data_IF_169570177852
#
_entry.id   IF_169570177852
#
_cell.length_a   1.000
_cell.length_b   1.000
_cell.length_c   1.000
_cell.angle_alpha   90.00
_cell.angle_beta   90.00
_cell.angle_gamma   90.00
#
_symmetry.space_group_name_H-M   'P 1'
#
loop_
_entity.id
_entity.type
_entity.pdbx_description
1 polymer ?
#
# COMPACT_ATOMS: atom_id res chain seq x y z
N UNK A 1 -0.75 14.75 30.44
CA UNK A 1 -0.79 14.84 28.95
C UNK A 1 0.11 14.55 28.45
N UNK A 2 0.19 13.25 27.13
CA UNK A 2 0.85 12.88 26.78
C UNK A 2 2.04 13.75 25.45
N UNK A 3 3.55 13.52 25.68
CA UNK A 3 3.83 14.85 25.11
C UNK A 3 3.09 14.56 23.67
N UNK A 4 3.35 15.75 22.64
CA UNK A 4 3.05 15.75 21.27
C UNK A 4 3.98 14.93 20.63
N UNK A 5 4.78 14.72 20.73
CA UNK A 5 6.25 13.76 20.60
C UNK A 5 6.10 12.22 20.49
N UNK A 6 4.84 11.76 21.89
CA UNK A 6 4.32 10.55 21.62
C UNK A 6 3.08 9.97 21.08
N UNK A 7 2.57 10.86 20.06
CA UNK A 7 1.00 10.54 19.42
C UNK A 7 1.46 9.71 18.50
N UNK A 8 0.90 8.81 17.82
CA UNK A 8 0.59 7.85 16.84
C UNK A 8 0.96 8.89 15.18
N UNK A 9 0.45 9.83 15.29
CA UNK A 9 0.11 10.61 14.35
C UNK A 9 1.09 11.88 14.00
N UNK A 10 2.23 11.62 15.30
CA UNK A 10 3.33 12.72 15.14
C UNK A 10 4.30 13.22 13.87
N UNK A 11 4.27 14.15 13.25
CA UNK A 11 4.96 14.15 11.82
C UNK A 11 3.77 13.99 10.90
N UNK A 12 2.63 13.72 10.80
CA UNK A 12 1.79 13.67 10.10
C UNK A 12 0.98 15.33 9.89
N UNK A 13 0.44 15.24 8.74
CA UNK A 13 -0.85 16.23 8.27
C UNK A 13 -1.61 16.86 9.53
N UNK A 14 -1.13 17.97 10.17
CA UNK A 14 -2.43 18.39 11.26
C UNK A 14 -1.29 18.21 12.70
N UNK A 15 -0.43 17.12 12.67
CA UNK A 15 0.12 17.44 14.06
C UNK A 15 1.45 17.13 13.67
N UNK A 16 2.23 18.09 13.10
CA UNK A 16 3.77 18.67 12.57
C UNK A 16 3.73 19.68 14.16
N UNK A 17 5.06 19.82 14.36
CA UNK A 17 5.65 20.43 15.20
C UNK A 17 6.16 21.90 14.30
N UNK A 18 5.92 23.33 15.21
CA UNK A 18 6.71 24.37 14.72
C UNK A 18 7.81 24.27 13.58
N UNK A 19 8.70 23.61 13.79
CA UNK A 19 9.59 22.96 13.68
C UNK A 19 9.35 22.04 12.13
N UNK A 20 8.68 21.37 12.51
CA UNK A 20 8.73 20.38 11.22
C UNK A 20 7.65 20.85 10.36
N UNK A 21 6.74 22.14 10.50
CA UNK A 21 5.74 23.10 9.44
C UNK A 21 6.90 23.59 8.82
N UNK A 22 7.97 24.16 9.46
CA UNK A 22 9.03 25.08 9.15
C UNK A 22 9.80 24.15 7.68
N UNK A 23 10.07 23.31 7.43
CA UNK A 23 10.75 21.81 6.99
C UNK A 23 9.63 21.34 6.12
N UNK A 24 8.24 21.58 6.60
CA UNK A 24 7.83 20.88 5.78
C UNK A 24 7.13 22.37 4.46
N UNK A 25 6.98 23.54 5.13
CA UNK A 25 7.13 24.78 3.87
C UNK A 25 8.14 24.72 3.14
N UNK A 26 9.05 24.14 3.49
CA UNK A 26 10.55 24.53 2.75
C UNK A 26 10.44 23.55 1.67
N UNK A 27 10.39 22.40 2.12
CA UNK A 27 10.06 21.17 1.17
C UNK A 27 9.47 21.10 -0.30
N UNK A 28 7.88 21.83 0.38
CA UNK A 28 6.93 21.88 -0.77
C UNK A 28 7.68 23.07 -1.41
N UNK A 29 7.85 23.85 -1.26
CA UNK A 29 8.84 25.09 -1.99
C UNK A 29 9.68 24.67 -2.99
N UNK A 30 10.92 23.37 -2.69
CA UNK A 30 11.97 22.93 -3.24
C UNK A 30 10.95 22.05 -4.29
N UNK A 31 10.16 21.49 -4.08
CA UNK A 31 9.55 20.33 -5.04
C UNK A 31 8.81 21.24 -5.76
N UNK A 32 8.07 22.49 -5.69
CA UNK A 32 7.35 22.94 -6.97
C UNK A 32 8.11 23.81 -7.80
N UNK A 33 9.29 24.23 -6.99
CA UNK A 33 10.63 24.69 -7.65
C UNK A 33 11.22 23.88 -9.12
N UNK A 34 10.83 22.52 -9.01
CA UNK A 34 12.06 21.33 -9.07
C UNK A 34 10.65 20.63 -10.28
N UNK A 35 9.70 21.66 -10.44
CA UNK A 35 8.29 20.86 -11.03
C UNK A 35 7.88 19.45 -10.79
N UNK A 36 8.46 18.93 -9.13
CA UNK A 36 8.04 17.66 -8.77
C UNK A 36 6.50 17.40 -7.84
N UNK A 37 6.48 18.87 -7.72
CA UNK A 37 5.11 19.62 -7.00
C UNK A 37 4.37 20.36 -7.46
N UNK A 38 3.06 20.26 -7.46
CA UNK A 38 2.04 21.21 -8.34
C UNK A 38 0.58 20.78 -7.79
N UNK A 39 -0.55 21.52 -7.01
CA UNK A 39 -1.63 21.17 -6.59
C UNK A 39 -2.35 21.34 -7.54
N UNK A 40 -3.49 19.90 -7.96
CA UNK A 40 -4.09 19.40 -9.14
C UNK A 40 -3.68 19.49 -10.28
N UNK A 41 -1.70 19.24 -10.62
CA UNK A 41 -0.95 19.09 -11.54
C UNK A 41 -0.12 17.45 -11.42
N UNK A 42 0.03 17.47 -10.36
CA UNK A 42 0.52 16.06 -10.04
C UNK A 42 -0.32 14.69 -9.72
N UNK A 43 -0.37 13.91 -10.00
CA UNK A 43 -1.23 12.38 -9.79
C UNK A 43 -1.37 12.87 -8.38
N UNK A 44 -2.97 12.51 -7.83
CA UNK A 44 -3.76 12.48 -7.03
C UNK A 44 -2.75 11.58 -6.04
N UNK A 45 -2.18 10.64 -5.90
CA UNK A 45 -1.13 10.03 -4.83
C UNK A 45 -0.10 10.30 -4.61
N UNK A 46 0.26 11.73 -4.78
CA UNK A 46 1.29 12.91 -4.48
C UNK A 46 0.50 14.12 -4.13
N UNK A 47 -0.02 13.89 -3.04
CA UNK A 47 -0.73 14.98 -1.93
C UNK A 47 0.48 15.45 -1.03
N UNK A 48 0.04 16.60 -0.11
CA UNK A 48 0.81 17.01 0.83
C UNK A 48 0.91 16.03 1.77
N UNK A 49 0.18 15.13 2.31
CA UNK A 49 0.32 13.75 2.93
C UNK A 49 1.40 12.83 2.95
N UNK A 50 1.49 12.65 0.86
CA UNK A 50 2.59 11.64 0.68
C UNK A 50 3.67 12.62 0.30
N UNK A 51 4.13 13.77 0.57
CA UNK A 51 5.22 14.66 0.39
C UNK A 51 6.03 14.61 1.92
N UNK A 52 4.69 14.44 2.98
CA UNK A 52 5.05 14.40 4.57
C UNK A 52 5.80 12.77 4.58
N UNK A 53 5.41 11.82 3.91
CA UNK A 53 6.31 10.26 3.94
C UNK A 53 7.30 10.48 3.56
N UNK A 54 7.70 11.52 2.83
CA UNK A 54 9.22 11.56 2.33
C UNK A 54 10.07 12.59 3.65
N UNK A 55 9.30 13.65 3.68
CA UNK A 55 10.08 13.86 4.79
C UNK A 55 10.13 12.86 5.84
N UNK A 56 9.28 12.33 6.89
CA UNK A 56 9.26 11.50 7.69
C UNK A 56 10.35 10.09 7.65
N UNK A 57 10.68 9.79 6.20
CA UNK A 57 11.42 9.06 5.88
C UNK A 57 13.03 8.96 5.98
N UNK A 58 13.09 10.61 6.07
CA UNK A 58 14.48 11.35 5.98
C UNK A 58 14.45 12.22 6.78
N UNK A 59 13.60 11.87 7.98
CA UNK A 59 14.02 12.47 9.57
C UNK A 59 13.75 14.35 9.26
N UNK A 60 13.00 14.71 8.51
CA UNK A 60 12.53 16.02 8.28
C UNK A 60 14.03 16.67 7.55
N UNK A 61 14.88 16.12 7.31
CA UNK A 61 16.37 16.27 6.28
C UNK A 61 15.63 16.79 5.18
N UNK A 62 15.66 18.13 4.60
CA UNK A 62 15.01 18.84 2.98
C UNK A 62 15.66 18.18 2.01
N UNK A 63 16.91 17.98 2.32
CA UNK A 63 17.93 17.74 0.91
C UNK A 63 18.16 16.67 0.93
N UNK A 64 17.67 15.15 1.49
CA UNK A 64 17.50 13.86 1.81
C UNK A 64 16.22 13.48 1.13
N UNK A 65 15.36 14.33 1.23
CA UNK A 65 13.67 14.13 1.19
C UNK A 65 13.72 14.03 -0.09
N UNK A 66 14.16 15.67 -0.61
CA UNK A 66 13.94 16.46 -2.15
C UNK A 66 14.49 15.37 -3.45
N UNK A 67 16.02 14.69 -2.89
CA UNK A 67 16.67 14.11 -3.63
C UNK A 67 15.97 12.43 -3.74
N UNK A 68 15.34 11.82 -2.61
CA UNK A 68 14.71 10.73 -2.30
C UNK A 68 13.21 11.12 -3.38
N UNK A 69 12.62 12.17 -3.49
CA UNK A 69 11.43 12.08 -4.07
C UNK A 69 11.80 12.24 -6.12
N UNK A 70 13.32 12.94 -6.08
CA UNK A 70 13.32 13.17 -7.52
C UNK A 70 14.07 11.93 -7.91
N UNK A 71 14.77 10.66 -7.44
CA UNK A 71 14.44 9.37 -7.61
C UNK A 71 13.51 8.80 -8.03
N UNK A 72 12.47 9.08 -7.25
CA UNK A 72 11.53 8.11 -7.06
C UNK A 72 10.19 8.68 -8.49
N UNK A 73 9.89 9.75 -8.87
CA UNK A 73 9.82 10.00 -9.89
C UNK A 73 10.37 10.29 -11.48
N UNK A 74 11.41 10.29 -11.24
CA UNK A 74 12.38 9.45 -12.26
C UNK A 74 12.41 8.12 -12.26
N UNK A 75 12.54 7.49 -11.42
CA UNK A 75 12.43 6.17 -11.76
C UNK A 75 10.50 5.56 -11.93
N UNK A 76 9.58 6.45 -11.38
CA UNK A 76 8.00 6.13 -12.12
C UNK A 76 8.20 6.29 -13.45
N UNK A 77 8.51 7.80 -14.24
CA UNK A 77 8.88 8.05 -15.12
C UNK A 77 9.50 7.12 -16.44
N UNK A 78 10.56 6.89 -15.44
CA UNK A 78 11.37 5.57 -16.84
C UNK A 78 10.51 4.14 -16.98
N UNK A 79 10.21 3.76 -15.61
CA UNK A 79 9.05 2.61 -15.93
C UNK A 79 7.65 2.44 -16.42
N UNK A 80 7.77 3.83 -16.87
CA UNK A 80 6.14 4.37 -17.18
C UNK A 80 5.43 3.71 -16.25
N UNK A 81 5.07 3.72 -14.92
CA UNK A 81 4.38 3.51 -14.01
C UNK A 81 2.78 3.59 -14.27
N UNK A 82 2.62 5.05 -14.53
CA UNK A 82 0.73 5.29 -14.74
C UNK A 82 0.99 4.85 -15.80
N UNK A 83 1.34 4.47 -17.29
CA UNK A 83 1.05 3.61 -18.38
C UNK A 83 0.54 2.58 -17.82
N UNK A 84 1.60 1.56 -16.94
CA UNK A 84 1.43 -0.06 -16.47
C UNK A 84 0.18 -0.12 -15.81
N UNK A 85 -0.29 1.12 -14.84
CA UNK A 85 -1.16 1.14 -13.91
C UNK A 85 -2.20 0.53 -14.73
N UNK A 86 -2.48 1.78 -15.37
CA UNK A 86 -3.73 2.21 -16.34
C UNK A 86 -4.17 1.07 -17.67
N UNK A 87 -3.12 0.41 -17.79
CA UNK A 87 -3.07 -0.38 -18.89
C UNK A 87 -3.03 -2.28 -18.51
N UNK A 88 -2.91 -2.11 -17.47
CA UNK A 88 -2.40 -3.29 -16.18
C UNK A 88 -3.67 -4.46 -17.12
N UNK A 89 -3.24 -5.64 -17.24
CA UNK A 89 -4.55 -7.12 -17.92
C UNK A 89 -5.03 -6.81 -16.33
N UNK A 90 -6.38 -6.90 -16.31
CA UNK A 90 -7.16 -7.53 -15.14
C UNK A 90 -7.18 -8.84 -14.82
N UNK A 91 -6.78 -9.81 -15.88
CA UNK A 91 -6.80 -11.15 -14.46
C UNK A 91 -4.91 -10.80 -14.29
N UNK A 92 -4.36 -10.35 -14.96
CA UNK A 92 -2.95 -10.31 -14.38
C UNK A 92 -2.84 -9.95 -12.87
N UNK A 93 -3.57 -8.85 -12.83
CA UNK A 93 -3.40 -7.54 -11.32
C UNK A 93 -4.66 -9.02 -10.83
N UNK A 94 -5.56 -10.01 -10.76
CA UNK A 94 -6.27 -10.63 -9.99
C UNK A 94 -5.05 -11.71 -9.92
N UNK A 95 -4.43 -12.61 -10.50
CA UNK A 95 -3.30 -13.88 -10.37
C UNK A 95 -2.36 -12.99 -9.41
N UNK A 96 -2.14 -11.51 -9.39
CA UNK A 96 -1.01 -10.98 -8.88
C UNK A 96 -1.00 -10.67 -6.93
N UNK A 97 -2.66 -10.49 -7.24
CA UNK A 97 -3.57 -10.32 -5.56
C UNK A 97 -3.22 -11.77 -4.77
N UNK A 98 -3.11 -12.75 -5.78
CA UNK A 98 -3.32 -14.14 -5.07
C UNK A 98 -2.25 -14.50 -4.34
N UNK A 99 -0.99 -14.16 -4.81
CA UNK A 99 0.38 -14.47 -4.49
C UNK A 99 1.05 -13.30 -3.41
N UNK A 100 0.55 -12.22 -3.19
CA UNK A 100 0.62 -10.92 -2.43
C UNK A 100 -0.20 -10.36 -1.22
N UNK A 101 0.15 -9.52 -0.83
CA UNK A 101 -1.03 -9.11 0.29
C UNK A 101 -1.89 -8.51 -0.33
N UNK A 102 -3.05 -9.18 0.37
CA UNK A 102 -4.22 -8.84 -0.11
C UNK A 102 -4.93 -8.04 0.47
N UNK A 103 -5.96 -6.64 0.23
CA UNK A 103 -6.30 -5.99 1.41
C UNK A 103 -7.81 -6.68 1.45
N UNK A 104 -8.26 -6.88 2.66
CA UNK A 104 -9.30 -7.27 2.97
C UNK A 104 -10.76 -6.79 2.67
N UNK A 105 -10.67 -5.19 2.48
CA UNK A 105 -11.82 -4.72 2.60
C UNK A 105 -12.12 -3.72 4.24
N UNK A 106 -11.62 -4.08 4.84
CA UNK A 106 -11.64 -3.82 6.24
C UNK A 106 -10.52 -3.04 6.52
N UNK A 107 -10.46 -2.45 7.85
CA UNK A 107 -9.67 -1.23 8.34
C UNK A 107 -9.13 -2.15 10.24
N UNK A 108 -7.88 -0.91 10.61
CA UNK A 108 -8.27 -0.98 11.81
C UNK A 108 -8.48 -0.13 12.68
N UNK A 109 -8.45 0.34 14.11
CA UNK A 109 -9.35 1.26 14.95
C UNK A 109 -8.90 2.98 14.23
N UNK A 110 -7.86 3.02 13.74
CA UNK A 110 -6.57 4.05 13.30
C UNK A 110 -7.69 4.53 11.90
N UNK A 111 -8.43 3.75 11.31
CA UNK A 111 -8.72 3.90 9.92
C UNK A 111 -7.92 3.28 8.80
N UNK A 112 -6.45 2.51 8.90
CA UNK A 112 -6.03 1.76 8.30
C UNK A 112 -6.36 1.12 7.93
N UNK A 113 -6.25 0.62 6.26
CA UNK A 113 -6.90 -0.40 5.42
C UNK A 113 -5.84 -1.74 5.90
N UNK A 114 -6.40 -2.85 6.39
CA UNK A 114 -5.63 -4.37 7.07
C UNK A 114 -5.69 -5.26 5.78
N UNK A 115 -4.70 -5.27 5.24
CA UNK A 115 -4.17 -6.21 4.34
C UNK A 115 -3.42 -7.75 5.39
N UNK A 116 -3.73 -8.69 4.46
CA UNK A 116 -3.17 -9.95 4.78
C UNK A 116 -2.54 -10.60 3.85
N UNK A 117 -1.57 -11.41 3.92
CA UNK A 117 -0.48 -12.11 3.26
C UNK A 117 -0.36 -13.78 3.92
N UNK A 118 -0.93 -14.87 3.47
CA UNK A 118 -0.90 -16.08 3.53
C UNK A 118 0.38 -16.89 2.59
N UNK A 119 1.91 -17.05 3.38
CA UNK A 119 2.79 -17.45 2.31
C UNK A 119 2.20 -18.96 1.79
N UNK A 120 1.41 -19.83 2.44
CA UNK A 120 1.44 -21.17 2.43
C UNK A 120 0.43 -20.99 0.74
N UNK A 121 -0.36 -20.15 0.63
CA UNK A 121 -0.96 -19.90 -0.53
C UNK A 121 -0.59 -19.82 -1.71
N UNK A 122 1.06 -19.45 -1.72
CA UNK A 122 1.33 -19.00 -3.06
C UNK A 122 1.92 -20.49 -3.88
N UNK A 123 2.22 -21.55 -3.78
CA UNK A 123 2.41 -22.84 -3.99
C UNK A 123 1.10 -22.82 -4.95
N UNK A 124 -0.81 -22.63 -4.55
CA UNK A 124 -1.31 -23.26 -5.65
C UNK A 124 -1.42 -22.04 -6.69
N UNK A 125 -1.00 -20.81 -6.50
CA UNK A 125 -1.45 -19.51 -7.25
C UNK A 125 -0.49 -18.76 -8.29
N UNK A 126 1.06 -19.51 -7.77
CA UNK A 126 2.21 -18.98 -8.47
C UNK A 126 2.36 -19.39 -10.14
N UNK A 127 1.55 -20.62 -10.45
CA UNK A 127 1.53 -21.00 -12.16
C UNK A 127 1.09 -20.03 -12.99
N UNK A 128 -0.56 -19.59 -12.30
CA UNK A 128 -1.05 -18.32 -13.20
C UNK A 128 -0.11 -17.12 -13.02
N UNK A 129 0.43 -16.95 -12.04
CA UNK A 129 0.95 -15.88 -12.04
C UNK A 129 2.33 -15.33 -12.79
N UNK A 130 2.85 -16.65 -12.74
CA UNK A 130 4.25 -16.72 -13.62
C UNK A 130 3.65 -16.55 -15.12
N UNK A 131 2.28 -17.25 -15.56
CA UNK A 131 1.95 -17.28 -17.03
C UNK A 131 1.84 -15.50 -17.46
N UNK A 132 0.70 -15.20 -15.83
CA UNK A 132 0.09 -13.50 -16.50
C UNK A 132 1.24 -12.36 -16.48
N UNK A 133 2.44 -12.68 -15.60
CA UNK A 133 3.45 -11.74 -15.68
C UNK A 133 3.65 -11.63 -16.94
N UNK A 134 4.02 -12.65 -17.56
CA UNK A 134 4.57 -12.83 -19.05
C UNK A 134 3.53 -12.17 -19.85
N UNK A 135 2.31 -11.92 -19.87
CA UNK A 135 1.76 -11.18 -20.88
C UNK A 135 2.04 -9.30 -20.85
N UNK A 136 2.47 -9.20 -19.79
CA UNK A 136 2.61 -7.60 -19.21
C UNK A 136 3.61 -7.21 -20.67
N UNK A 137 3.68 -5.79 -21.03
CA UNK A 137 4.54 -4.94 -22.20
C UNK A 137 5.68 -5.58 -21.35
N UNK A 138 7.06 -5.32 -22.31
CA UNK A 138 8.29 -5.42 -21.92
C UNK A 138 8.82 -4.15 -21.00
N UNK A 139 9.87 -4.11 -20.62
CA UNK A 139 10.24 -2.21 -19.92
C UNK A 139 11.03 -1.71 -21.06
N UNK A 140 10.56 -0.57 -20.90
CA UNK A 140 11.69 -0.09 -21.85
C UNK A 140 13.06 0.03 -21.49
N UNK A 141 13.60 -0.54 -22.62
CA UNK A 141 15.33 -0.74 -22.47
C UNK A 141 16.27 0.27 -22.23
N UNK A 142 16.27 1.31 -21.59
CA UNK A 142 17.30 2.38 -21.12
C UNK A 142 16.71 2.87 -19.92
N UNK A 143 18.08 2.64 -18.86
CA UNK A 143 18.11 3.04 -17.68
C UNK A 143 19.60 3.04 -17.06
N UNK A 144 19.86 4.22 -16.96
CA UNK A 144 21.10 4.54 -15.64
C UNK A 144 20.92 3.82 -14.19
N UNK A 145 21.89 3.56 -13.21
CA UNK A 145 21.61 2.86 -11.93
C UNK A 145 20.83 3.59 -11.15
N UNK A 146 19.87 4.64 -11.26
CA UNK A 146 19.04 5.76 -10.43
C UNK A 146 17.17 5.12 -11.37
N UNK A 147 17.47 4.69 -12.66
CA UNK A 147 16.50 4.02 -13.41
C UNK A 147 16.31 2.51 -14.07
N UNK A 148 16.37 1.65 -12.81
CA UNK A 148 16.48 0.54 -12.49
C UNK A 148 15.33 -0.51 -13.74
N UNK A 149 15.29 -0.86 -14.35
CA UNK A 149 13.54 -1.34 -14.67
C UNK A 149 13.47 -2.12 -13.79
N UNK A 150 12.03 -2.01 -13.53
CA UNK A 150 11.06 -3.40 -12.16
C UNK A 150 11.03 -5.03 -13.21
N UNK A 151 12.28 -5.50 -12.53
CA UNK A 151 12.00 -6.78 -12.70
C UNK A 151 10.94 -7.29 -13.24
N UNK A 152 10.43 -8.45 -14.68
CA UNK A 152 9.51 -8.28 -14.90
C UNK A 152 8.41 -9.48 -14.12
N UNK A 153 8.77 -9.80 -13.00
CA UNK A 153 7.47 -10.29 -12.53
C UNK A 153 7.26 -9.24 -10.81
N UNK A 154 8.13 -8.43 -10.77
CA UNK A 154 7.45 -7.00 -9.88
C UNK A 154 6.67 -6.38 -10.61
N UNK A 155 6.23 -5.74 -11.77
CA UNK A 155 5.56 -5.16 -12.49
C UNK A 155 4.28 -5.22 -12.07
N UNK A 156 4.05 -6.13 -11.94
CA UNK A 156 2.32 -6.27 -11.45
C UNK A 156 2.34 -6.09 -9.71
N UNK A 157 3.16 -6.16 -9.15
CA UNK A 157 3.52 -6.01 -7.69
C UNK A 157 3.52 -4.32 -7.42
N UNK A 158 4.19 -3.93 -8.23
CA UNK A 158 3.91 -2.64 -8.25
C UNK A 158 2.80 -1.93 -8.80
N UNK A 159 1.56 -2.50 -9.45
CA UNK A 159 0.33 -2.22 -9.98
C UNK A 159 -0.53 -2.42 -8.66
N UNK A 160 -0.16 -3.36 -8.07
CA UNK A 160 -0.92 -3.24 -6.61
C UNK A 160 -0.20 -2.24 -5.65
N UNK A 161 0.60 -1.63 -5.79
CA UNK A 161 1.43 -0.66 -5.09
C UNK A 161 0.21 0.38 -5.36
N UNK A 162 0.21 0.77 -6.55
CA UNK A 162 -0.35 1.97 -7.25
C UNK A 162 -1.80 1.80 -6.30
N UNK A 163 -2.37 0.39 -7.06
CA UNK A 163 -3.59 0.69 -6.28
C UNK A 163 -4.23 0.62 -4.72
N UNK A 164 -2.59 0.30 -4.00
CA UNK A 164 -2.80 0.68 -2.82
C UNK A 164 -2.86 2.27 -2.29
N UNK A 165 -1.80 2.93 -3.07
CA UNK A 165 -1.46 4.28 -2.92
C UNK A 165 -2.72 5.39 -3.73
N UNK A 166 -3.35 4.77 -5.07
CA UNK A 166 -3.89 5.83 -5.74
C UNK A 166 -5.78 5.45 -5.71
N UNK A 167 -6.05 4.49 -4.96
CA UNK A 167 -7.54 3.85 -4.53
C UNK A 167 -7.19 3.29 -3.07
N UNK A 168 -6.96 2.62 -2.41
CA UNK A 168 -7.07 1.69 -0.87
C UNK A 168 -6.78 3.07 -0.15
N UNK A 169 -6.08 4.14 -0.06
CA UNK A 169 -6.03 4.82 0.78
C UNK A 169 -6.50 6.13 1.29
N UNK A 170 -6.97 6.86 -0.19
CA UNK A 170 -7.71 7.63 -0.15
C UNK A 170 -9.35 7.06 0.15
N UNK A 171 -9.48 6.00 -0.31
CA UNK A 171 -11.09 5.70 0.16
C UNK A 171 -11.38 5.34 1.54
N UNK A 172 -10.09 5.14 2.31
CA UNK A 172 -9.46 4.87 3.69
C UNK A 172 -10.08 6.84 4.58
N UNK A 173 -9.72 7.45 3.68
CA UNK A 173 -9.38 8.86 3.99
C UNK A 173 -10.57 9.30 3.94
N UNK A 174 -11.79 8.77 2.77
CA UNK A 174 -12.81 8.88 2.53
C UNK A 174 -13.88 9.32 4.11
N UNK A 175 -13.34 7.95 4.79
CA UNK A 175 -14.82 7.83 5.64
C UNK A 175 -14.05 8.71 6.81
N UNK A 176 -15.07 9.24 7.23
CA UNK A 176 -15.08 9.97 8.49
C UNK A 176 -15.28 9.67 9.84
N UNK A 177 -16.04 8.33 10.00
CA UNK A 177 -16.02 7.91 11.64
C UNK A 177 -14.78 7.85 12.47
N UNK A 178 -13.97 7.79 11.57
CA UNK A 178 -12.09 7.17 12.91
C UNK A 178 -12.07 8.48 13.53
N UNK A 179 -10.88 8.24 14.12
CA UNK A 179 -10.46 9.18 15.28
C UNK A 179 -10.00 10.50 14.92
N UNK A 180 -9.28 10.60 13.95
CA UNK A 180 -8.79 11.79 13.52
C UNK A 180 -8.63 11.93 12.03
N UNK A 181 -10.38 12.31 11.49
CA UNK A 181 -10.55 12.43 10.41
C UNK A 181 -10.00 13.45 9.18
N UNK A 182 -9.74 14.52 10.17
CA UNK A 182 -8.71 15.20 9.79
C UNK A 182 -7.00 15.08 9.00
N UNK A 183 -6.46 13.78 9.59
CA UNK A 183 -5.09 13.70 8.67
C UNK A 183 -5.53 12.46 8.16
N UNK A 184 -5.22 12.34 6.66
CA UNK A 184 -4.88 11.56 6.07
C UNK A 184 -4.71 9.98 6.25
N UNK A 185 -5.52 8.92 6.13
CA UNK A 185 -4.71 7.77 5.73
C UNK A 185 -3.62 7.68 4.86
N UNK A 186 -1.94 7.62 5.23
CA UNK A 186 -1.17 7.00 4.35
C UNK A 186 -0.45 6.17 4.77
N UNK A 187 -0.96 5.43 5.58
CA UNK A 187 -0.09 3.86 5.89
C UNK A 187 -0.85 2.55 5.56
N UNK A 188 -0.45 1.67 5.79
CA UNK A 188 -1.24 -0.14 6.10
C UNK A 188 -1.06 -0.36 7.23
N UNK A 189 -1.76 -1.34 7.52
CA UNK A 189 -1.84 -2.90 8.52
C UNK A 189 -1.77 -3.93 7.87
N UNK A 190 0.05 -4.80 8.13
CA UNK A 190 -0.53 -6.36 7.75
C UNK A 190 -0.30 -7.43 8.75
N UNK A 191 -1.42 -8.30 8.31
CA UNK A 191 -1.14 -9.56 9.26
C UNK A 191 -0.67 -10.83 8.39
N UNK A 192 0.79 -11.18 8.61
CA UNK A 192 1.84 -11.71 7.66
C UNK A 192 1.75 -13.13 7.97
N UNK A 193 0.91 -14.47 7.91
CA UNK A 193 0.60 -15.75 8.19
C UNK A 193 1.75 -16.49 7.31
N UNK A 194 2.72 -17.09 7.98
CA UNK A 194 3.98 -17.91 7.74
C UNK A 194 3.51 -19.42 8.41
N UNK A 195 2.85 -19.79 8.66
CA UNK A 195 2.31 -21.26 8.80
C UNK A 195 2.09 -22.01 7.82
N UNK A 196 2.82 -23.14 8.04
CA UNK A 196 2.84 -24.43 6.68
C UNK A 196 4.30 -24.13 6.14
N UNK A 197 4.74 -23.00 5.98
CA UNK A 197 5.93 -23.07 5.04
C UNK A 197 7.55 -23.29 5.97
N UNK A 198 8.14 -24.02 5.05
CA UNK A 198 9.09 -24.91 5.52
C UNK A 198 10.13 -23.59 5.27
N UNK A 199 11.29 -23.88 5.70
CA UNK A 199 12.77 -22.68 5.45
C UNK A 199 13.21 -22.67 4.01
N UNK A 200 12.66 -24.05 3.10
CA UNK A 200 13.42 -24.08 1.80
C UNK A 200 12.45 -23.38 0.79
N UNK A 201 11.07 -23.09 1.51
CA UNK A 201 9.62 -22.51 0.72
C UNK A 201 10.68 -20.89 0.88
N UNK A 202 10.68 -20.80 2.17
CA UNK A 202 10.87 -19.16 2.18
C UNK A 202 12.23 -18.53 1.70
N UNK A 203 13.70 -20.02 1.71
CA UNK A 203 14.31 -19.89 0.48
C UNK A 203 14.36 -19.47 -1.04
N UNK A 204 13.52 -20.13 -1.40
CA UNK A 204 13.03 -19.81 -2.50
C UNK A 204 12.70 -18.31 -3.19
N UNK A 205 11.88 -18.13 -2.56
CA UNK A 205 11.64 -16.51 -2.35
C UNK A 205 12.55 -15.36 -1.98
N UNK A 206 13.75 -15.60 -1.23
CA UNK A 206 14.16 -14.57 -0.19
C UNK A 206 14.74 -13.59 -1.62
N UNK A 207 15.05 -13.96 -2.42
CA UNK A 207 15.55 -13.09 -3.99
C UNK A 207 14.49 -11.63 -4.07
N UNK A 208 13.47 -12.73 -4.30
CA UNK A 208 11.91 -11.71 -5.03
C UNK A 208 11.73 -10.91 -3.66
N UNK A 209 12.01 -11.35 -2.48
CA UNK A 209 10.75 -10.78 -1.84
C UNK A 209 11.97 -9.54 -0.93
N UNK A 210 13.08 -10.21 -0.81
CA UNK A 210 14.41 -8.63 -1.40
C UNK A 210 14.35 -7.38 -2.32
N UNK A 211 14.71 -8.17 -3.48
CA UNK A 211 14.02 -6.84 -4.38
C UNK A 211 13.09 -6.47 -4.16
N UNK A 212 11.26 -7.00 -4.16
CA UNK A 212 10.56 -6.60 -3.94
C UNK A 212 10.51 -5.39 -2.68
N UNK A 213 11.41 -5.32 -1.75
CA UNK A 213 11.58 -4.76 -0.30
C UNK A 213 12.61 -3.33 -0.69
N UNK A 214 13.14 -3.64 -1.34
CA UNK A 214 14.25 -2.60 -1.88
C UNK A 214 13.41 -1.19 -2.43
N UNK A 215 12.78 -1.99 -3.65
CA UNK A 215 12.45 -0.91 -4.34
C UNK A 215 11.18 -0.39 -3.63
N UNK A 216 10.27 -0.78 -2.67
CA UNK A 216 9.31 -0.20 -2.04
C UNK A 216 9.57 0.11 -1.05
N UNK A 217 11.16 0.46 -0.15
CA UNK A 217 11.45 0.97 0.53
C UNK A 217 12.01 2.49 -0.47
N UNK A 218 12.51 2.31 -1.10
CA UNK A 218 13.55 3.35 -2.17
C UNK A 218 12.16 4.33 -2.38
N UNK A 219 10.94 3.55 -3.27
CA UNK A 219 9.62 4.65 -4.12
C UNK A 219 8.17 4.69 -3.26
N UNK A 220 8.46 4.06 -2.03
CA UNK A 220 6.82 3.87 -1.10
C UNK A 220 7.19 4.07 0.51
N UNK A 221 8.27 5.45 0.86
CA UNK A 221 8.04 5.96 2.18
C UNK A 221 6.97 5.65 2.88
N UNK A 222 7.21 5.02 4.21
CA UNK A 222 6.27 5.56 5.29
C UNK A 222 4.90 5.08 4.96
N UNK A 223 4.80 4.41 4.20
CA UNK A 223 3.30 3.44 3.82
C UNK A 223 2.69 2.35 4.72
N UNK A 224 4.07 1.98 5.36
CA UNK A 224 4.02 0.62 6.31
C UNK A 224 3.64 1.17 7.72
N UNK A 225 2.92 1.11 8.17
CA UNK A 225 2.62 0.93 9.76
C UNK A 225 3.17 0.06 10.61
N UNK A 226 2.56 -1.03 10.86
CA UNK A 226 2.57 -2.22 11.54
C UNK A 226 2.73 -3.60 10.44
N UNK A 227 3.21 -4.25 11.02
CA UNK A 227 3.13 -6.12 10.42
C UNK A 227 3.25 -6.81 11.76
N UNK A 228 2.38 -7.89 11.76
CA UNK A 228 1.95 -8.87 12.25
C UNK A 228 2.70 -10.31 12.13
N UNK A 229 3.37 -10.77 12.57
CA UNK A 229 3.86 -12.14 11.57
C UNK A 229 3.27 -13.08 12.79
N UNK A 230 2.78 -13.89 11.83
CA UNK A 230 1.97 -14.83 12.83
C UNK A 230 2.79 -16.38 12.41
N UNK A 231 2.14 -17.72 13.21
CA UNK A 231 3.43 -19.12 13.04
C UNK A 231 4.20 -19.11 12.51
N UNK A 232 5.36 -18.15 12.75
CA UNK A 232 6.61 -17.73 12.86
C UNK A 232 7.15 -19.57 13.44
N UNK A 233 7.86 -20.63 12.69
CA UNK A 233 8.05 -21.83 12.64
C UNK A 233 9.58 -21.57 13.85
N UNK A 234 10.38 -22.40 14.04
CA UNK A 234 11.64 -22.91 14.72
C UNK A 234 12.56 -22.16 14.05
N UNK A 235 12.68 -22.19 12.84
CA UNK A 235 13.72 -21.90 11.83
C UNK A 235 13.30 -20.16 11.41
N UNK A 236 12.45 -19.32 12.00
CA UNK A 236 12.54 -17.98 12.00
C UNK A 236 13.29 -17.50 12.39
N UNK A 237 14.09 -17.59 12.85
CA UNK A 237 14.99 -17.03 13.83
C UNK A 237 16.03 -16.41 12.42
N UNK A 238 16.68 -17.50 11.34
CA UNK A 238 16.93 -17.28 10.27
C UNK A 238 16.89 -16.49 9.39
N UNK A 239 15.27 -16.46 9.23
CA UNK A 239 14.69 -15.40 7.80
C UNK A 239 14.89 -14.25 8.69
N UNK A 240 14.32 -13.71 10.18
CA UNK A 240 14.53 -12.64 10.73
C UNK A 240 15.94 -12.40 10.63
N UNK A 241 16.89 -13.07 10.23
CA UNK A 241 18.28 -12.09 10.02
C UNK A 241 18.17 -11.80 8.75
N UNK A 242 17.54 -12.09 7.52
CA UNK A 242 17.62 -11.87 6.63
C UNK A 242 16.87 -10.24 5.97
N UNK A 243 15.93 -10.16 6.60
CA UNK A 243 14.54 -9.28 7.33
C UNK A 243 15.34 -7.82 7.33
N UNK A 244 16.10 -8.09 8.56
CA UNK A 244 17.40 -7.32 9.17
C UNK A 244 18.17 -6.51 8.31
N UNK A 245 18.31 -7.38 6.95
CA UNK A 245 19.40 -6.87 6.30
C UNK A 245 18.81 -5.99 5.06
N UNK A 246 17.78 -6.21 4.87
CA UNK A 246 16.95 -5.70 4.10
C UNK A 246 15.74 -4.40 4.35
N UNK A 247 15.49 -4.10 5.62
CA UNK A 247 14.70 -3.03 6.45
C UNK A 247 15.83 -2.48 7.26
N UNK A 248 15.21 -0.99 6.95
CA UNK A 248 16.08 -0.21 8.03
C UNK A 248 15.16 -0.35 9.16
N UNK A 249 16.12 0.26 10.65
CA UNK A 249 16.04 0.12 11.86
C UNK A 249 13.92 0.25 12.28
N UNK A 250 13.44 1.59 11.73
CA UNK A 250 12.63 2.14 11.09
C UNK A 250 11.28 0.82 11.11
N UNK A 251 11.89 0.46 9.81
CA UNK A 251 10.69 -0.58 9.36
C UNK A 251 10.73 -2.09 9.98
N UNK A 252 12.16 -2.10 10.87
CA UNK A 252 11.47 -3.65 11.47
C UNK A 252 11.01 -3.13 12.97
N UNK A 253 11.19 -1.90 13.37
CA UNK A 253 10.49 -2.01 14.43
C UNK A 253 8.72 -2.17 14.82
N UNK A 254 8.18 -1.56 13.40
CA UNK A 254 7.01 -2.13 12.85
C UNK A 254 6.55 -3.56 13.04
N UNK A 255 7.88 -4.33 13.30
CA UNK A 255 7.19 -5.70 13.06
C UNK A 255 7.02 -6.59 14.09
N UNK A 256 5.86 -6.99 14.41
CA UNK A 256 5.81 -7.69 15.83
C UNK A 256 5.52 -8.83 14.79
N UNK A 257 6.34 -10.08 15.52
CA UNK A 257 6.23 -11.60 15.58
C UNK A 257 5.09 -12.40 16.89
N UNK A 258 4.57 -12.91 16.61
CA UNK A 258 3.54 -12.73 17.94
C UNK A 258 3.75 -14.70 17.58
N UNK A 259 3.25 -15.19 18.94
CA UNK A 259 2.94 -16.60 19.41
C UNK A 259 1.56 -16.49 19.12
N UNK A 260 1.37 -18.24 18.90
CA UNK A 260 -0.50 -18.66 19.03
C UNK A 260 -1.07 -17.90 19.72
N UNK A 261 -0.53 -18.09 20.96
CA UNK A 261 -1.72 -17.03 22.21
C UNK A 261 -1.80 -15.90 21.92
N UNK A 262 -0.63 -15.28 21.75
CA UNK A 262 -0.65 -13.79 21.55
C UNK A 262 -1.66 -12.80 20.20
N UNK A 263 -1.81 -13.70 19.34
CA UNK A 263 -2.23 -13.47 17.92
C UNK A 263 -3.63 -12.95 18.45
N UNK A 264 -4.50 -13.60 18.42
CA UNK A 264 -6.13 -12.91 18.64
C UNK A 264 -6.24 -11.59 19.57
N UNK A 265 -5.88 -11.53 21.17
CA UNK A 265 -5.31 -10.81 22.16
C UNK A 265 -4.64 -9.46 21.21
N UNK A 266 -3.80 -9.93 20.79
CA UNK A 266 -2.88 -8.67 20.14
C UNK A 266 -3.79 -7.69 18.79
N UNK A 267 -4.60 -9.11 18.32
CA UNK A 267 -4.75 -7.98 16.47
C UNK A 267 -6.17 -7.66 17.14
N UNK A 268 -7.41 -8.14 18.40
CA UNK A 268 -8.53 -7.25 18.95
C UNK A 268 -7.95 -6.22 19.41
N UNK A 269 -6.58 -6.07 20.00
CA UNK A 269 -6.41 -4.60 20.29
C UNK A 269 -6.15 -3.25 19.08
N UNK A 270 -5.97 -3.94 18.41
CA UNK A 270 -5.62 -2.62 16.78
C UNK A 270 -6.62 -2.72 16.14
N UNK A 271 -7.82 -3.68 16.19
CA UNK A 271 -9.01 -3.95 15.22
C UNK A 271 -10.03 -4.50 16.24
N UNK A 272 -11.14 -4.22 15.42
CA UNK A 272 -12.44 -4.17 15.77
C UNK A 272 -12.78 -5.90 15.67
N UNK A 273 -13.16 -6.59 16.20
CA UNK A 273 -13.62 -8.42 15.92
C UNK A 273 -14.48 -8.51 14.83
N UNK A 274 -15.00 -7.74 14.47
CA UNK A 274 -16.09 -7.66 13.49
C UNK A 274 -15.16 -7.63 11.63
N UNK A 275 -13.54 -6.95 12.12
CA UNK A 275 -13.25 -5.94 10.97
C UNK A 275 -11.95 -7.31 10.79
N UNK A 276 -11.84 -8.23 12.02
CA UNK A 276 -10.37 -9.33 12.05
C UNK A 276 -11.03 -10.41 11.47
N UNK A 277 -10.59 -11.13 10.54
CA UNK A 277 -10.88 -12.53 9.70
C UNK A 277 -11.04 -12.99 11.11
N UNK A 278 -11.96 -14.01 11.05
CA UNK A 278 -12.41 -15.56 11.89
C UNK A 278 -11.04 -16.11 12.06
N UNK A 279 -10.08 -16.51 10.85
CA UNK A 279 -9.11 -17.22 11.51
C UNK A 279 -8.18 -16.74 12.59
N UNK A 280 -7.94 -15.40 12.44
CA UNK A 280 -7.05 -14.76 13.03
C UNK A 280 -7.88 -14.62 14.42
N UNK A 281 -9.05 -15.10 14.75
CA UNK A 281 -9.66 -14.67 16.21
C UNK A 281 -10.92 -13.51 16.32
N UNK A 282 -10.98 -13.21 15.16
CA UNK A 282 -12.11 -12.27 14.84
C UNK A 282 -13.64 -12.77 14.29
N UNK A 283 -14.11 -12.30 13.59
CA UNK A 283 -15.70 -12.12 13.50
C UNK A 283 -15.96 -11.92 11.87
N UNK A 284 -15.01 -11.62 10.96
CA UNK A 284 -15.03 -10.90 9.62
C UNK A 284 -15.01 -12.87 8.92
N UNK A 285 -16.10 -12.75 8.58
CA UNK A 285 -16.01 -13.76 7.31
C UNK A 285 -15.22 -13.43 6.17
N UNK A 286 -13.80 -13.78 6.27
CA UNK A 286 -12.95 -13.46 5.27
C UNK A 286 -12.26 -14.35 4.85
N UNK A 287 -11.76 -15.16 4.29
CA UNK A 287 -10.20 -15.83 3.43
C UNK A 287 -9.48 -15.49 2.80
N UNK A 288 -8.33 -15.45 2.62
CA UNK A 288 -7.57 -15.15 1.87
C UNK A 288 -7.51 -16.03 0.64
N UNK A 289 -7.68 -15.02 -0.73
CA UNK A 289 -7.46 -15.17 -1.72
C UNK A 289 -9.51 -15.03 -2.18
N UNK A 290 -9.81 -14.29 -0.86
CA UNK A 290 -11.58 -13.53 -1.36
C UNK A 290 -11.14 -12.08 -1.36
N UNK A 291 -12.05 -11.36 -2.54
CA UNK A 291 -12.24 -9.81 -2.41
C UNK A 291 -12.06 -9.16 -1.73
N UNK A 292 -12.25 -8.07 -1.49
CA UNK A 292 -12.54 -6.96 -0.23
C UNK A 292 -13.92 -7.05 0.01
N UNK A 293 -14.49 -7.42 1.27
CA UNK A 293 -15.50 -7.19 2.05
C UNK A 293 -15.64 -5.86 2.72
N UNK A 294 -16.24 -4.85 1.86
CA UNK A 294 -16.16 -3.48 2.26
C UNK A 294 -17.29 -3.21 3.25
N UNK A 295 -17.19 -2.55 4.93
CA UNK A 295 -17.78 -2.01 5.85
C UNK A 295 -18.90 -1.15 5.12
N UNK A 296 -20.15 -0.96 6.02
CA UNK A 296 -20.86 0.29 5.66
C UNK A 296 -20.66 1.84 5.82
N UNK A 297 -19.61 1.78 6.61
CA UNK A 297 -19.21 3.05 6.40
C UNK A 297 -18.06 3.45 5.50
N UNK A 298 -17.35 2.96 4.48
CA UNK A 298 -16.89 2.85 3.22
C UNK A 298 -18.12 2.81 2.19
N UNK A 299 -19.29 1.93 2.40
CA UNK A 299 -20.27 1.81 1.15
C UNK A 299 -20.88 3.56 1.08
N UNK A 300 -21.05 3.82 2.73
CA UNK A 300 -21.96 5.63 2.58
C UNK A 300 -20.62 6.41 2.25
N UNK A 301 -19.51 6.40 2.60
CA UNK A 301 -18.65 7.61 1.92
C UNK A 301 -18.34 7.58 0.62
N UNK A 302 -18.26 6.32 -0.26
CA UNK A 302 -18.29 6.17 -1.62
C UNK A 302 -19.65 5.31 -1.86
N UNK A 303 -20.79 6.56 -2.39
CA UNK A 303 -21.95 5.75 -3.39
C UNK A 303 -21.57 4.57 -4.42
N UNK A 304 -22.19 4.06 -4.96
CA UNK A 304 -22.07 2.91 -5.93
C UNK A 304 -20.72 1.80 -6.08
N UNK A 305 -20.14 1.68 -5.10
CA UNK A 305 -18.74 0.52 -5.03
C UNK A 305 -19.76 -0.62 -4.57
N UNK A 306 -19.10 -1.57 -5.55
CA UNK A 306 -19.77 -3.23 -4.89
C UNK A 306 -18.16 -3.77 -3.86
N UNK A 307 -19.06 -4.38 -3.06
CA UNK A 307 -18.17 -5.64 -2.10
C UNK A 307 -18.48 -7.16 -2.36
N UNK A 308 -17.15 -7.79 -1.73
CA UNK A 308 -17.17 -9.24 -1.81
C UNK A 308 -17.62 -9.94 -3.28
N UNK A 309 -18.11 -10.30 -3.71
CA UNK A 309 -18.76 -11.32 -5.23
C UNK A 309 -19.02 -10.52 -5.92
N UNK A 310 -19.54 -9.17 -5.71
CA UNK A 310 -19.77 -8.42 -6.64
C UNK A 310 -18.67 -7.49 -7.11
N UNK A 311 -17.54 -7.19 -6.40
CA UNK A 311 -16.26 -6.37 -6.46
C UNK A 311 -16.05 -6.38 -7.84
N UNK A 312 -15.44 -4.92 -7.93
CA UNK A 312 -14.85 -5.01 -9.23
C UNK A 312 -13.58 -5.13 -9.60
N UNK A 313 -12.86 -6.12 -10.27
CA UNK A 313 -11.81 -6.28 -10.19
C UNK A 313 -10.72 -5.28 -11.06
N UNK A 314 -9.18 -5.49 -10.46
CA UNK A 314 -8.39 -4.53 -11.49
C UNK A 314 -8.18 -3.27 -10.86
N UNK A 315 -7.64 -2.51 -11.18
CA UNK A 315 -6.86 -1.32 -11.17
C UNK A 315 -8.16 -0.48 -10.75
N UNK A 316 -8.23 0.30 -9.88
CA UNK A 316 -9.49 1.52 -9.11
C UNK A 316 -8.86 2.42 -9.27
N UNK A 317 -9.46 4.00 -9.69
CA UNK A 317 -8.60 5.10 -9.30
C UNK A 317 -9.58 6.23 -8.85
N UNK A 318 -9.05 7.09 -8.31
CA UNK A 318 -9.78 8.47 -8.25
C UNK A 318 -9.54 9.39 -8.78
N UNK A 319 -11.03 10.04 -9.50
CA UNK A 319 -10.86 11.03 -10.16
C UNK A 319 -11.37 12.28 -9.99
N UNK A 320 -10.64 13.44 -9.18
CA UNK A 320 -11.04 14.77 -8.53
C UNK A 320 -12.19 15.31 -10.11
N UNK A 321 -12.92 16.07 -9.37
CA UNK A 321 -13.53 17.24 -10.04
C UNK A 321 -12.81 18.23 -10.16
N UNK A 322 -12.67 18.99 -10.98
CA UNK A 322 -11.82 20.42 -11.49
C UNK A 322 -12.93 21.45 -10.63
N UNK A 323 -14.13 21.47 -10.51
CA UNK A 323 -14.81 22.58 -9.94
C UNK A 323 -14.46 22.79 -8.77
N UNK A 324 -13.69 22.55 -8.16
CA UNK A 324 -13.48 22.41 -6.33
C UNK A 324 -13.97 21.95 -5.26
N UNK A 325 -15.48 21.79 -6.11
CA UNK A 325 -16.06 20.76 -4.86
C UNK A 325 -15.68 20.33 -3.83
N UNK A 326 -14.58 19.03 -4.72
CA UNK A 326 -13.48 18.20 -3.82
C UNK A 326 -14.57 16.98 -3.97
N UNK A 327 -15.52 16.82 -4.97
CA UNK A 327 -16.19 15.93 -5.19
C UNK A 327 -15.17 14.62 -6.41
N UNK A 328 -15.21 13.13 -6.18
CA UNK A 328 -14.37 12.58 -7.21
C UNK A 328 -15.46 11.37 -7.83
N UNK A 329 -14.84 10.68 -8.35
CA UNK A 329 -15.64 9.57 -9.27
C UNK A 329 -14.15 8.55 -8.56
N UNK A 330 -14.71 7.23 -8.27
CA UNK A 330 -13.78 6.27 -8.77
C UNK A 330 -14.19 5.45 -10.17
N UNK A 331 -12.59 5.27 -11.00
CA UNK A 331 -12.60 4.80 -12.44
C UNK A 331 -11.79 3.62 -12.35
N UNK A 332 -12.92 2.51 -12.79
CA UNK A 332 -11.90 1.43 -13.13
C UNK A 332 -11.34 1.48 -14.16
N UNK A 333 -9.75 0.73 -14.61
CA UNK A 333 -8.83 1.00 -15.43
C UNK A 333 -8.55 -0.23 -15.99
N UNK A 334 -7.24 -0.33 -16.48
CA UNK A 334 -6.61 -2.23 -17.21
C UNK A 334 -7.20 -2.22 -17.85
N UNK A 335 -6.67 -3.65 -18.74
CA UNK A 335 -7.25 -4.03 -20.18
C UNK A 335 -8.25 -5.66 -19.40
N UNK A 336 -9.19 -5.44 -20.32
CA UNK A 336 -10.24 -7.00 -20.13
C UNK A 336 -10.38 -7.25 -22.15
N UNK A 337 -9.97 -8.43 -22.26
CA UNK A 337 -10.18 -9.06 -23.28
C UNK A 337 -9.33 -7.94 -24.49
N UNK A 338 -7.97 -7.67 -23.91
CA UNK A 338 -7.46 -6.57 -25.12
C UNK A 338 -7.93 -5.36 -25.03
N UNK A 339 -8.95 -5.08 -24.48
CA UNK A 339 -9.79 -3.83 -24.27
C UNK A 339 -9.64 -2.77 -23.02
N UNK A 340 -9.09 -1.44 -23.21
CA UNK A 340 -8.89 -0.75 -22.68
C UNK A 340 -10.22 -0.35 -21.80
N UNK A 341 -10.38 -0.91 -20.46
CA UNK A 341 -11.71 -0.52 -19.39
C UNK A 341 -11.46 0.93 -19.01
N UNK A 342 -12.50 1.78 -18.74
CA UNK A 342 -12.47 3.08 -18.06
C UNK A 342 -13.71 3.60 -17.96
N UNK A 343 -14.84 2.47 -16.66
CA UNK A 343 -15.47 2.42 -16.24
C UNK A 343 -15.88 3.24 -14.58
N UNK A 344 -17.37 4.26 -14.38
CA UNK A 344 -17.52 4.92 -13.52
C UNK A 344 -18.10 3.84 -12.83
N UNK A 345 -17.59 3.28 -10.95
CA UNK A 345 -17.96 2.15 -10.24
C UNK A 345 -17.75 2.77 -8.89
N UNK A 346 -17.60 4.27 -8.53
CA UNK A 346 -17.97 5.10 -7.26
C UNK A 346 -17.88 6.36 -7.39
N UNK A 347 -19.19 7.25 -6.43
CA UNK A 347 -18.80 8.51 -6.36
C UNK A 347 -18.64 8.89 -4.79
N UNK A 348 -17.71 10.22 -4.72
CA UNK A 348 -17.20 10.34 -3.70
C UNK A 348 -18.16 12.12 -3.54
N UNK A 349 -18.68 12.25 -2.31
CA UNK A 349 -19.17 13.93 -2.27
C UNK A 349 -19.06 13.84 -0.83
N UNK A 350 -17.65 14.99 -0.81
CA UNK A 350 -17.28 15.11 0.46
C UNK A 350 -18.10 15.58 1.91
#
# INVERSE_FOLDING_TARGET
MASSADSPLAGHLGHLSPEQETKFSEFKLACTKEDLYAPGKTRQSLDEAALLRFLRARRFEVPDALHMIRETEAWRTANKLEELYDTLDVSAYEDARRVYHQWTGRRDLLGRPVYVYEISHLKNNMSAFEQSSKILPSNPSSGDAATKPIPGKLRVLFGLYENMAEFVLPLCTAVKSRPDPETPITSTAHIVDVSGVGLMGFWNLKNHMQAASTLASAHYPETLDRVYILGAPSFFPTVWGWIKRWFDPGTTSKIHVLSQTEVAPTLRAFMDPKDLPKKYGGELEWEYGMLPNLDGEILKAVSGLKTGDEWVKGPLRWVQDQDGSGKAKVIAKGIIDGKSRNEEVGVYEP
#
